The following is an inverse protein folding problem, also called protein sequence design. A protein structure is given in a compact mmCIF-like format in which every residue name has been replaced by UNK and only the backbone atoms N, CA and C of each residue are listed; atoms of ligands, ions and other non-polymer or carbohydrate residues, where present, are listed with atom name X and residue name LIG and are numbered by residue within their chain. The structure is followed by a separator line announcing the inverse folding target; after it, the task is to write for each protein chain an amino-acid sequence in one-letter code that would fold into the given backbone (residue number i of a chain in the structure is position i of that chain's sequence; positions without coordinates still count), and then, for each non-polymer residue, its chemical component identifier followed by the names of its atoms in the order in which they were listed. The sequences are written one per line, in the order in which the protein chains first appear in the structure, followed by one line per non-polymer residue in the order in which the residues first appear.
data_IF_389018083186
#
_entry.id   IF_389018083186
#
_cell.length_a   1.000
_cell.length_b   1.000
_cell.length_c   1.000
_cell.angle_alpha   90.00
_cell.angle_beta   90.00
_cell.angle_gamma   90.00
#
_symmetry.space_group_name_H-M   'P 1'
#
loop_
_entity.id
_entity.type
_entity.pdbx_description
1 polymer ?
#
# COMPACT_ATOMS: atom_id res chain seq x y z
N UNK A 1 50.99 22.61 -2.77
CA UNK A 1 49.66 23.43 -3.66
C UNK A 1 48.70 22.31 -3.76
N UNK A 2 48.74 20.91 -2.86
CA UNK A 2 48.48 19.96 -3.34
C UNK A 2 47.20 19.30 -2.12
N UNK A 3 47.42 19.95 -0.85
CA UNK A 3 46.43 19.84 -0.26
C UNK A 3 44.76 19.78 -1.06
N UNK A 4 44.74 20.94 -1.59
CA UNK A 4 43.70 21.36 -2.14
C UNK A 4 43.07 20.77 -2.94
N UNK A 5 43.77 19.93 -4.27
CA UNK A 5 43.84 19.19 -4.89
C UNK A 5 42.81 18.31 -4.79
N UNK A 6 43.46 17.56 -3.64
CA UNK A 6 43.12 15.96 -2.83
C UNK A 6 41.53 16.06 -2.09
N UNK A 7 41.36 17.26 -1.51
CA UNK A 7 40.16 17.61 -0.87
C UNK A 7 38.80 17.62 -2.20
N UNK A 8 39.47 18.60 -3.24
CA UNK A 8 38.45 18.80 -3.89
C UNK A 8 38.08 17.72 -5.03
N UNK A 9 38.27 16.72 -5.49
CA UNK A 9 38.36 15.37 -6.38
C UNK A 9 37.75 14.23 -5.24
N UNK A 10 37.93 14.26 -3.82
CA UNK A 10 37.38 13.66 -3.05
C UNK A 10 36.17 13.50 -2.92
N UNK A 11 35.75 15.28 -2.73
CA UNK A 11 34.59 15.77 -2.61
C UNK A 11 33.39 15.24 -3.72
N UNK A 12 33.85 15.45 -5.06
CA UNK A 12 33.55 15.69 -6.49
C UNK A 12 33.15 13.74 -6.67
N UNK A 13 33.98 12.69 -5.92
CA UNK A 13 34.18 11.63 -6.12
C UNK A 13 32.69 10.52 -4.70
N UNK A 14 32.54 11.77 -3.82
CA UNK A 14 31.55 10.84 -2.69
C UNK A 14 30.25 11.81 -3.15
N UNK A 15 29.70 13.19 -3.82
CA UNK A 15 29.25 13.36 -4.40
C UNK A 15 28.01 13.02 -5.63
N UNK A 16 29.55 12.17 -6.59
CA UNK A 16 28.55 11.11 -7.05
C UNK A 16 28.29 9.73 -7.03
N UNK A 17 29.06 9.03 -5.97
CA UNK A 17 28.88 7.98 -5.59
C UNK A 17 27.64 7.85 -4.84
N UNK A 18 26.96 9.29 -4.10
CA UNK A 18 26.28 9.04 -3.42
C UNK A 18 24.96 9.54 -4.43
N UNK A 19 24.80 10.53 -5.27
CA UNK A 19 23.97 10.63 -6.57
C UNK A 19 23.59 9.02 -7.42
N UNK A 20 24.44 8.05 -7.75
CA UNK A 20 24.34 6.87 -7.89
C UNK A 20 23.70 5.95 -7.46
N UNK A 21 23.93 6.26 -6.11
CA UNK A 21 23.14 5.28 -4.87
C UNK A 21 21.91 5.64 -5.00
N UNK A 22 21.40 6.71 -4.75
CA UNK A 22 19.96 7.56 -4.89
C UNK A 22 19.70 7.09 -6.09
N UNK A 23 19.89 7.18 -7.38
CA UNK A 23 19.30 6.74 -8.23
C UNK A 23 19.08 5.59 -8.25
N UNK A 24 19.74 4.63 -7.93
CA UNK A 24 19.86 3.17 -8.18
C UNK A 24 18.99 2.96 -7.08
N UNK A 25 18.91 3.25 -5.75
CA UNK A 25 17.81 3.40 -5.19
C UNK A 25 16.16 3.64 -5.30
N UNK A 26 16.20 4.78 -5.98
CA UNK A 26 15.00 5.42 -6.79
C UNK A 26 14.57 4.41 -7.76
N UNK A 27 15.26 3.90 -8.60
CA UNK A 27 14.94 2.77 -9.66
C UNK A 27 14.59 1.95 -9.10
N UNK A 28 15.39 1.10 -7.57
CA UNK A 28 15.15 0.12 -7.47
C UNK A 28 13.41 -0.15 -6.72
N UNK A 29 13.12 0.69 -6.08
CA UNK A 29 11.22 1.49 -5.63
C UNK A 29 10.81 1.88 -6.61
N UNK A 30 11.18 2.16 -7.76
CA UNK A 30 9.75 2.50 -9.02
C UNK A 30 10.26 1.06 -9.47
N UNK A 31 10.75 0.37 -9.88
CA UNK A 31 10.69 -1.60 -10.41
C UNK A 31 10.11 -1.90 -9.51
N UNK A 32 10.12 -2.11 -8.35
CA UNK A 32 9.38 -2.89 -7.16
C UNK A 32 7.82 -2.66 -6.90
N UNK A 33 7.79 -1.12 -7.20
CA UNK A 33 6.24 -0.37 -7.32
C UNK A 33 5.57 -1.29 -8.71
N UNK A 34 6.37 -1.20 -9.61
CA UNK A 34 5.58 -1.42 -11.26
C UNK A 34 5.38 -3.16 -10.94
N UNK A 35 6.75 -3.71 -10.43
CA UNK A 35 6.56 -5.35 -10.44
C UNK A 35 4.67 -5.46 -9.70
N UNK A 36 4.86 -4.77 -8.41
CA UNK A 36 3.38 -4.82 -7.23
C UNK A 36 2.38 -4.31 -7.83
N UNK A 37 2.60 -3.22 -9.24
CA UNK A 37 1.16 -3.26 -9.94
C UNK A 37 0.74 -3.74 -10.87
N UNK A 38 1.89 -4.56 -11.45
CA UNK A 38 1.38 -5.41 -12.64
C UNK A 38 0.81 -6.83 -11.98
N UNK A 39 1.54 -6.71 -10.69
CA UNK A 39 0.99 -8.45 -10.15
C UNK A 39 -1.10 -8.04 -9.76
N UNK A 40 -0.64 -6.91 -9.31
CA UNK A 40 -2.50 -6.42 -9.09
C UNK A 40 -3.19 -6.21 -10.27
N UNK A 41 -2.84 -6.18 -11.22
CA UNK A 41 -3.56 -5.56 -12.41
C UNK A 41 -4.60 -7.10 -13.02
N UNK A 42 -3.72 -7.73 -12.54
CA UNK A 42 -4.86 -9.52 -12.36
C UNK A 42 -6.20 -9.39 -12.07
N UNK A 43 -6.27 -8.94 -10.72
CA UNK A 43 -7.13 -9.06 -9.69
C UNK A 43 -8.33 -7.87 -10.17
N UNK A 44 -9.50 -8.11 -10.52
CA UNK A 44 -10.78 -6.98 -10.73
C UNK A 44 -10.53 -5.85 -9.10
N UNK A 45 -10.84 -4.69 -9.90
CA UNK A 45 -11.06 -3.54 -9.21
C UNK A 45 -11.63 -2.65 -9.67
N UNK A 46 -12.30 -1.41 -8.22
CA UNK A 46 -12.89 -0.45 -9.11
C UNK A 46 -12.48 0.65 -9.29
N UNK A 47 -12.55 0.78 -10.70
CA UNK A 47 -12.36 1.94 -11.62
C UNK A 47 -13.59 3.31 -11.85
N UNK A 48 -12.88 4.48 -12.23
CA UNK A 48 -11.06 4.43 -12.56
C UNK A 48 -10.48 4.57 -11.24
N UNK A 49 -8.95 4.79 -11.60
CA UNK A 49 -8.20 4.94 -10.29
C UNK A 49 -7.29 6.26 -10.58
N UNK A 50 -7.08 6.96 -9.87
CA UNK A 50 -6.31 8.01 -10.42
C UNK A 50 -4.43 7.85 -9.56
N UNK A 51 -3.60 8.02 -10.34
CA UNK A 51 -2.42 8.24 -9.87
C UNK A 51 -1.73 8.83 -8.38
N UNK A 52 -1.67 7.76 -7.67
CA UNK A 52 -0.90 9.21 -6.35
C UNK A 52 -2.54 8.48 -5.61
N UNK A 53 -3.78 9.17 -5.92
CA UNK A 53 -4.72 8.93 -4.73
C UNK A 53 -5.63 7.76 -5.02
N UNK A 54 -5.23 6.52 -6.42
CA UNK A 54 -5.59 5.79 -6.66
C UNK A 54 -7.73 5.86 -6.66
N UNK A 55 -8.45 5.21 -6.12
CA UNK A 55 -9.65 5.73 -5.69
C UNK A 55 -10.40 6.17 -4.64
N UNK A 56 -9.30 6.94 -4.13
CA UNK A 56 -9.96 7.84 -2.43
C UNK A 56 -10.80 8.91 -3.11
N UNK A 57 -10.39 9.49 -4.53
CA UNK A 57 -11.52 10.57 -4.81
C UNK A 57 -12.98 9.89 -5.17
N UNK A 58 -13.27 8.72 -5.24
CA UNK A 58 -14.64 8.21 -5.59
C UNK A 58 -15.23 7.84 -4.53
N UNK A 59 -14.49 7.75 -3.36
CA UNK A 59 -15.51 8.31 -1.83
C UNK A 59 -16.49 9.11 -1.76
N UNK A 60 -17.66 8.96 -1.37
CA UNK A 60 -18.24 9.97 -0.64
C UNK A 60 -17.59 10.86 0.33
N UNK A 61 -17.60 11.81 0.89
CA UNK A 61 -17.75 12.62 1.74
C UNK A 61 -18.32 12.63 2.99
N UNK A 62 -20.06 12.42 2.57
CA UNK A 62 -21.13 11.75 3.27
C UNK A 62 -20.93 10.64 4.02
N UNK A 63 -20.64 10.50 5.37
CA UNK A 63 -21.27 9.46 5.79
C UNK A 63 -21.99 8.00 5.22
N UNK A 64 -23.16 8.83 5.10
CA UNK A 64 -24.48 8.15 4.55
C UNK A 64 -24.39 7.61 2.97
N UNK A 65 -23.81 8.87 2.30
CA UNK A 65 -23.57 8.35 1.00
C UNK A 65 -22.09 7.46 0.48
N UNK A 66 -21.18 7.24 1.66
CA UNK A 66 -20.39 6.39 1.13
C UNK A 66 -20.56 5.02 1.74
N UNK A 67 -21.58 4.98 2.87
CA UNK A 67 -22.00 3.19 3.20
C UNK A 67 -23.12 2.44 2.02
N UNK A 68 -23.93 3.66 1.19
CA UNK A 68 -24.41 3.30 0.08
C UNK A 68 -23.96 2.93 -1.10
N UNK A 69 -22.63 3.56 -0.60
CA UNK A 69 -21.64 3.57 -2.17
C UNK A 69 -21.25 2.30 -1.54
N UNK A 70 -20.79 1.31 -0.35
CA UNK A 70 -20.09 0.28 -0.10
C UNK A 70 -21.13 -0.71 -0.34
N UNK A 71 -22.33 -0.41 0.11
CA UNK A 71 -23.40 -1.52 -0.04
C UNK A 71 -23.61 -2.02 -1.88
N UNK A 72 -23.69 -0.77 -2.52
CA UNK A 72 -23.13 -0.87 -4.15
C UNK A 72 -22.37 -1.74 -4.91
N UNK A 73 -21.23 -1.70 -4.41
CA UNK A 73 -19.71 -2.22 -4.66
C UNK A 73 -19.83 -3.46 -4.10
N UNK A 74 -20.60 -3.76 -3.12
CA UNK A 74 -20.64 -5.61 -2.32
C UNK A 74 -21.61 -5.84 -3.46
N UNK A 75 -22.46 -5.63 -3.97
CA UNK A 75 -23.38 -6.13 -4.90
C UNK A 75 -23.14 -6.27 -6.82
N UNK A 76 -22.59 -5.24 -6.82
CA UNK A 76 -21.75 -4.80 -8.32
C UNK A 76 -20.51 -6.22 -8.14
N UNK A 77 -20.15 -6.35 -7.10
CA UNK A 77 -18.73 -7.66 -7.35
C UNK A 77 -19.20 -8.69 -6.84
N UNK A 78 -20.43 -8.88 -6.21
CA UNK A 78 -20.85 -10.34 -5.60
C UNK A 78 -20.27 -11.15 -5.79
N UNK A 79 -20.02 -11.42 -7.97
CA UNK A 79 -20.16 -12.92 -8.42
C UNK A 79 -18.54 -12.80 -8.58
N UNK A 80 -17.43 -11.72 -7.68
CA UNK A 80 -16.31 -11.97 -7.92
C UNK A 80 -15.33 -12.48 -5.96
N UNK A 81 -14.96 -12.88 -6.53
CA UNK A 81 -13.99 -13.93 -4.95
C UNK A 81 -13.64 -12.81 -4.47
N UNK A 82 -12.79 -11.76 -5.04
CA UNK A 82 -11.82 -10.54 -3.64
C UNK A 82 -12.02 -9.20 -5.07
N UNK A 83 -12.11 -8.47 -3.80
CA UNK A 83 -11.81 -6.52 -4.55
C UNK A 83 -10.95 -6.34 -4.16
N UNK A 84 -10.03 -5.78 -5.28
CA UNK A 84 -8.70 -4.44 -5.17
C UNK A 84 -9.35 -3.09 -5.34
N UNK A 85 -8.92 -2.54 -4.06
CA UNK A 85 -8.99 -0.64 -3.98
C UNK A 85 -7.35 -0.35 -3.94
N UNK A 86 -7.49 0.89 -4.08
CA UNK A 86 -6.09 1.79 -4.39
C UNK A 86 -6.69 3.02 -3.32
N UNK A 87 -6.08 2.98 -1.99
CA UNK A 87 -6.07 4.10 -1.59
C UNK A 87 -4.59 4.43 -1.49
N UNK A 88 -4.75 5.71 -1.93
CA UNK A 88 -3.23 6.55 -2.22
C UNK A 88 -2.39 5.49 -3.04
N UNK A 89 -1.07 5.39 -3.17
CA UNK A 89 -0.38 4.08 -3.69
C UNK A 89 -0.13 2.80 -3.03
N UNK A 90 -0.69 2.83 -2.30
CA UNK A 90 -1.37 1.19 -1.31
C UNK A 90 -2.18 0.62 -1.99
N UNK A 91 -2.66 -0.48 -2.46
CA UNK A 91 -3.20 -1.89 -2.74
C UNK A 91 -3.97 -1.84 -1.65
N UNK A 92 -5.31 -2.24 -1.69
CA UNK A 92 -6.45 -3.53 -0.28
C UNK A 92 -6.83 -3.96 -1.13
N UNK A 93 -6.86 -4.85 -0.40
CA UNK A 93 -7.89 -6.05 -0.79
C UNK A 93 -9.20 -6.39 -0.02
N UNK A 94 -9.89 -6.29 -0.36
CA UNK A 94 -11.61 -6.69 0.23
C UNK A 94 -11.63 -7.96 0.07
N UNK A 95 -11.66 -8.26 0.98
CA UNK A 95 -12.03 -10.07 0.88
C UNK A 95 -13.76 -10.49 1.66
N UNK A 96 -14.50 -11.24 1.22
CA UNK A 96 -16.62 -11.18 0.91
C UNK A 96 -16.48 -12.24 0.42
N UNK A 97 -15.73 -13.55 -0.35
CA UNK A 97 -16.24 -14.76 -0.60
C UNK A 97 -16.10 -15.71 0.53
N UNK A 98 -16.52 -16.96 0.97
CA UNK A 98 -16.10 -17.62 1.82
C UNK A 98 -14.87 -18.66 2.05
N UNK A 99 -15.23 -19.07 0.69
CA UNK A 99 -13.53 -19.63 0.09
C UNK A 99 -12.46 -19.16 0.18
N UNK A 100 -12.61 -17.85 -0.02
CA UNK A 100 -11.13 -17.00 -0.36
C UNK A 100 -11.00 -16.27 1.24
N UNK A 101 -12.04 -16.35 2.21
CA UNK A 101 -11.67 -15.61 3.63
C UNK A 101 -11.14 -17.30 4.49
N UNK A 102 -11.73 -18.39 3.97
CA UNK A 102 -11.17 -19.55 5.06
C UNK A 102 -9.70 -19.62 4.31
N UNK A 103 -9.11 -19.32 3.32
CA UNK A 103 -7.60 -19.94 3.01
C UNK A 103 -7.50 -18.97 3.29
N UNK A 104 -7.68 -17.66 3.24
CA UNK A 104 -6.58 -16.36 4.25
C UNK A 104 -6.72 -16.37 5.83
N UNK A 105 -7.89 -16.67 6.86
CA UNK A 105 -7.94 -17.21 7.50
C UNK A 105 -7.23 -18.32 8.44
N UNK A 106 -7.08 -19.34 7.25
CA UNK A 106 -5.70 -20.52 8.08
C UNK A 106 -4.91 -20.41 7.94
N UNK A 107 -4.42 -19.55 7.22
CA UNK A 107 -2.93 -19.44 6.98
C UNK A 107 -2.30 -18.17 8.27
N UNK A 108 -1.93 -18.50 9.57
CA UNK A 108 -1.55 -17.14 9.99
C UNK A 108 -1.00 -16.03 10.02
N UNK A 109 -0.02 -16.47 8.32
CA UNK A 109 1.01 -15.45 8.35
C UNK A 109 0.63 -14.18 7.84
N UNK A 110 -0.82 -14.51 7.07
CA UNK A 110 -1.28 -13.43 5.91
C UNK A 110 -2.69 -13.16 7.32
N UNK A 111 -2.55 -13.47 8.52
CA UNK A 111 -3.60 -12.45 9.40
C UNK A 111 -2.60 -11.86 10.40
N UNK A 112 -1.10 -11.31 9.65
CA UNK A 112 -0.58 -10.68 10.80
C UNK A 112 -1.43 -9.09 10.55
N UNK A 113 -1.26 -8.34 11.74
CA UNK A 113 -2.35 -7.47 12.05
C UNK A 113 -1.85 -6.13 11.55
N UNK A 114 -2.71 -5.64 10.15
CA UNK A 114 -2.28 -5.25 8.91
C UNK A 114 -2.28 -3.29 9.33
N UNK A 115 -1.66 -2.65 8.92
CA UNK A 115 -0.82 -1.12 8.78
C UNK A 115 -2.32 -0.86 9.52
N UNK A 116 -3.52 -0.88 9.46
CA UNK A 116 -4.72 -0.56 9.61
C UNK A 116 -4.85 -0.56 10.79
N UNK A 117 -4.49 -1.54 11.93
CA UNK A 117 -4.06 -1.13 12.94
C UNK A 117 -3.63 -0.06 14.05
N UNK A 118 -2.41 -0.19 13.17
CA UNK A 118 -0.97 1.11 13.55
C UNK A 118 -1.86 2.38 13.37
N UNK A 119 -3.08 2.70 12.43
CA UNK A 119 -3.92 3.99 12.31
C UNK A 119 -4.70 3.66 12.83
N UNK A 120 -5.20 3.34 13.57
CA UNK A 120 -6.26 2.58 14.33
C UNK A 120 -5.95 2.49 16.36
N UNK A 121 -4.33 2.09 16.49
CA UNK A 121 -3.83 2.34 17.57
C UNK A 121 -3.88 3.86 18.28
N UNK A 122 -3.48 5.27 17.87
CA UNK A 122 -4.34 6.33 18.73
C UNK A 122 -5.30 6.62 19.15
N UNK A 123 -6.21 6.18 18.54
CA UNK A 123 -8.08 6.10 18.62
C UNK A 123 -8.43 5.00 19.56
N UNK A 124 -7.76 3.83 19.39
CA UNK A 124 -8.49 2.99 20.52
C UNK A 124 -7.19 2.52 21.31
N UNK A 125 -6.24 2.79 21.21
CA UNK A 125 -5.12 3.06 22.96
C UNK A 125 -4.44 1.28 22.51
N UNK A 126 -3.57 0.97 23.54
CA UNK A 126 -3.33 -0.69 23.86
C UNK A 126 -4.02 -1.56 24.65
N UNK A 127 -5.44 -1.88 23.72
CA UNK A 127 -6.14 -2.94 24.35
C UNK A 127 -5.95 -4.58 23.51
N UNK A 128 -7.13 -5.10 23.78
CA UNK A 128 -7.01 -6.36 23.21
C UNK A 128 -6.91 -6.96 21.57
N UNK A 129 -7.56 -6.18 21.05
CA UNK A 129 -7.38 -5.50 19.56
C UNK A 129 -5.88 -4.93 19.08
N UNK A 130 -5.26 -4.24 19.85
CA UNK A 130 -3.68 -3.46 19.12
C UNK A 130 -2.73 -3.72 20.50
N UNK A 131 -2.81 -4.83 21.48
CA UNK A 131 -1.87 -5.48 21.90
C UNK A 131 -1.09 -6.46 21.58
N UNK A 132 0.31 -6.32 21.37
CA UNK A 132 1.54 -7.82 21.22
C UNK A 132 1.60 -8.74 22.12
N UNK A 133 0.54 -9.73 21.60
CA UNK A 133 0.80 -11.02 22.65
C UNK A 133 2.39 -11.33 23.17
N UNK A 134 2.93 -11.16 24.45
CA UNK A 134 4.07 -11.84 24.62
C UNK A 134 4.71 -12.99 23.98
#
# INVERSE_FOLDING_TARGET
MDLFSGAFFFGWAVGTTTAFALLAAALSLALRNYWKWKEMNAIPGVKPWYPILGNALLFDGDPEGFWKQVINYSEEFRCVPLLKLWIGPFPHMVLYHQDTIEVVLRNSTLIEKSYLYRFLQPWLGTGLLTSRFP
#
